data_IF_012021292174
#
_entry.id   IF_012021292174
#
_cell.length_a   1.000
_cell.length_b   1.000
_cell.length_c   1.000
_cell.angle_alpha   90.00
_cell.angle_beta   90.00
_cell.angle_gamma   90.00
#
_symmetry.space_group_name_H-M   'P 1'
#
loop_
_entity.id
_entity.type
_entity.pdbx_description
1 polymer ?
#
# COMPACT_ATOMS: atom_id res chain seq x y z
N UNK A 1 -14.90 1.90 2.34
CA UNK A 1 -15.07 0.69 2.98
C UNK A 1 -14.27 1.02 4.69
N UNK A 2 -14.79 0.39 5.39
CA UNK A 2 -14.04 0.43 7.01
C UNK A 2 -13.43 -0.64 6.83
N UNK A 3 -12.44 -1.29 7.32
CA UNK A 3 -11.96 -2.59 7.83
C UNK A 3 -10.99 -1.84 9.05
N UNK A 4 -11.18 -3.43 10.11
CA UNK A 4 -10.20 -3.17 11.31
C UNK A 4 -9.37 -3.83 11.21
N UNK A 5 -8.33 -3.34 11.30
CA UNK A 5 -6.46 -4.04 11.00
C UNK A 5 -5.88 -3.72 12.37
N UNK A 6 -5.34 -4.42 13.19
CA UNK A 6 -4.96 -4.00 14.28
C UNK A 6 -5.33 -3.80 15.16
N UNK A 7 -6.85 -3.75 15.57
CA UNK A 7 -7.43 -2.98 16.32
C UNK A 7 -7.59 -1.86 16.04
N UNK A 8 -7.47 -0.95 15.02
CA UNK A 8 -7.45 0.17 14.45
C UNK A 8 -8.84 -0.12 13.69
N UNK A 9 -9.53 1.16 12.81
CA UNK A 9 -10.41 1.03 12.18
C UNK A 9 -10.15 1.80 10.61
N UNK A 10 -10.07 1.33 9.95
CA UNK A 10 -9.27 2.26 8.77
C UNK A 10 -10.46 2.38 7.64
N UNK A 11 -10.62 3.40 7.29
CA UNK A 11 -11.59 4.25 6.24
C UNK A 11 -10.83 3.67 4.98
N UNK A 12 -10.87 2.43 3.83
CA UNK A 12 -10.18 3.01 3.01
C UNK A 12 -10.04 4.01 2.05
N UNK A 13 -11.82 4.92 1.97
CA UNK A 13 -11.84 5.77 1.30
C UNK A 13 -10.89 7.26 1.74
N UNK A 14 -10.49 6.94 2.71
CA UNK A 14 -9.34 7.81 3.47
C UNK A 14 -8.28 8.38 3.25
N UNK A 15 -7.66 6.68 2.99
CA UNK A 15 -6.11 6.60 2.14
C UNK A 15 -5.93 6.90 0.88
N UNK A 16 -4.77 7.86 0.85
CA UNK A 16 -4.11 8.39 0.24
C UNK A 16 -3.07 7.64 -0.84
N UNK A 17 -3.95 7.38 -1.81
CA UNK A 17 -2.17 6.58 -2.98
C UNK A 17 -1.68 6.89 -2.98
N UNK A 18 -0.32 6.09 -2.76
CA UNK A 18 0.83 6.34 -3.37
C UNK A 18 2.32 6.36 -4.53
N UNK A 19 1.13 5.12 -4.86
CA UNK A 19 1.79 3.75 -5.72
C UNK A 19 1.03 2.72 -6.03
N UNK A 20 0.39 2.35 -7.18
CA UNK A 20 0.06 1.10 -7.78
C UNK A 20 0.85 0.01 -7.85
N UNK A 21 0.84 -0.97 -8.25
CA UNK A 21 1.24 -2.08 -8.91
C UNK A 21 0.78 -3.37 -9.06
N UNK A 22 0.84 -3.91 -10.04
CA UNK A 22 -0.33 -4.66 -10.57
C UNK A 22 0.73 -5.71 -11.43
N UNK A 23 0.12 -7.61 -11.33
CA UNK A 23 0.84 -8.29 -12.06
C UNK A 23 0.76 -8.39 -13.71
N UNK A 24 0.17 -7.43 -14.42
CA UNK A 24 -0.16 -7.35 -15.70
C UNK A 24 -1.16 -8.35 -15.82
N UNK A 25 -1.97 -9.10 -15.47
CA UNK A 25 -2.78 -10.13 -15.61
C UNK A 25 -3.77 -9.21 -15.87
N UNK A 26 -5.11 -9.95 -16.47
CA UNK A 26 -6.44 -9.23 -16.57
C UNK A 26 -7.26 -9.81 -15.74
N UNK A 27 -8.04 -8.51 -14.99
CA UNK A 27 -8.79 -8.66 -13.65
C UNK A 27 -10.17 -9.80 -13.47
N UNK A 28 -10.13 -10.50 -14.72
CA UNK A 28 -11.24 -11.31 -14.95
C UNK A 28 -9.73 -13.16 -14.14
N UNK A 29 -8.99 -12.98 -14.54
CA UNK A 29 -8.26 -14.38 -14.30
C UNK A 29 -7.93 -14.67 -12.71
N UNK A 30 -8.22 -15.58 -12.36
CA UNK A 30 -7.99 -16.13 -10.82
C UNK A 30 -6.62 -15.64 -10.16
N UNK A 31 -5.48 -15.64 -11.28
CA UNK A 31 -4.41 -14.99 -10.40
C UNK A 31 -3.86 -13.47 -10.87
N UNK A 32 -5.23 -12.90 -11.24
CA UNK A 32 -4.66 -11.56 -10.81
C UNK A 32 -4.63 -10.84 -9.40
N UNK A 33 -3.29 -9.88 -9.04
CA UNK A 33 -3.18 -9.22 -8.16
C UNK A 33 -2.24 -7.63 -8.11
N UNK A 34 -3.27 -7.26 -7.79
CA UNK A 34 -2.69 -5.73 -7.73
C UNK A 34 -2.22 -5.38 -5.89
N UNK A 35 -1.79 -4.34 -6.07
CA UNK A 35 -0.99 -4.20 -4.38
C UNK A 35 -1.30 -2.58 -4.68
N UNK A 36 -1.40 -1.61 -3.65
CA UNK A 36 -1.52 -0.37 -3.64
C UNK A 36 -1.01 0.02 -2.09
N UNK A 37 0.33 0.59 -2.63
CA UNK A 37 0.52 1.16 -1.57
C UNK A 37 -0.12 2.85 -1.17
N UNK A 38 -0.52 3.00 0.06
CA UNK A 38 -1.35 4.11 0.37
C UNK A 38 -0.83 4.42 1.80
N UNK A 39 -1.03 5.76 2.18
CA UNK A 39 -0.81 6.54 3.35
C UNK A 39 -2.19 6.95 4.55
N UNK A 40 -2.01 6.62 5.22
CA UNK A 40 -3.15 7.78 5.97
C UNK A 40 -2.79 9.56 6.35
N UNK A 41 -4.28 9.66 6.60
CA UNK A 41 -3.88 11.76 7.19
C UNK A 41 -2.86 11.28 8.74
N UNK A 42 -2.54 10.36 9.21
CA UNK A 42 -2.09 10.38 10.40
C UNK A 42 -0.15 10.19 9.81
N UNK A 43 -0.18 9.95 8.91
CA UNK A 43 1.38 9.24 8.32
C UNK A 43 1.33 7.96 8.62
N UNK A 44 0.96 7.32 8.07
CA UNK A 44 0.64 5.51 8.71
C UNK A 44 0.77 4.96 7.37
N UNK A 45 1.65 3.95 6.64
CA UNK A 45 1.64 3.58 5.65
C UNK A 45 0.79 1.93 5.74
N UNK A 46 -0.21 1.58 4.44
CA UNK A 46 -0.61 0.36 4.62
C UNK A 46 -0.27 0.02 3.09
N UNK A 47 -0.33 -1.22 2.66
CA UNK A 47 -0.62 -2.04 1.48
C UNK A 47 -1.93 -2.39 1.58
N UNK A 48 -2.70 -2.30 0.66
CA UNK A 48 -3.59 -2.80 -0.12
C UNK A 48 -3.80 -3.52 -1.08
N UNK A 49 -4.14 -4.76 -0.92
CA UNK A 49 -3.71 -6.17 -1.61
C UNK A 49 -5.70 -6.34 -2.52
N UNK A 50 -5.35 -6.51 -3.75
CA UNK A 50 -6.26 -6.77 -4.33
C UNK A 50 -6.20 -8.14 -5.28
N UNK A 51 -7.17 -9.22 -5.36
CA UNK A 51 -7.06 -10.06 -5.72
C UNK A 51 -8.02 -11.27 -5.98
N UNK A 52 -8.18 -12.59 -6.66
CA UNK A 52 -9.64 -13.42 -6.63
C UNK A 52 -9.88 -13.93 -5.43
N UNK A 53 -9.43 -13.54 -3.47
CA UNK A 53 -9.70 -13.93 -2.94
C UNK A 53 -10.33 -13.05 -2.28
N UNK A 54 -9.83 -11.61 -2.88
CA UNK A 54 -10.71 -10.64 -2.27
C UNK A 54 -9.56 -9.40 -1.96
N UNK A 55 -10.18 -8.45 -1.13
CA UNK A 55 -9.40 -7.42 -0.68
C UNK A 55 -8.94 -7.29 0.38
N UNK A 56 -7.45 -7.36 1.25
CA UNK A 56 -7.06 -7.35 2.28
C UNK A 56 -5.89 -6.10 2.24
N UNK A 57 -5.94 -5.53 3.69
CA UNK A 57 -5.15 -4.65 3.95
C UNK A 57 -3.95 -4.69 5.23
N UNK A 58 -3.04 -4.09 4.65
CA UNK A 58 -1.76 -4.61 6.08
C UNK A 58 -1.33 -2.93 6.05
N UNK A 59 -0.99 -3.08 7.68
CA UNK A 59 -0.18 -1.60 8.00
C UNK A 59 0.93 -1.73 7.90
N UNK A 60 2.16 -1.56 7.38
CA UNK A 60 3.83 -1.64 7.13
C UNK A 60 4.40 -0.69 7.77
N UNK A 61 5.73 -0.43 8.43
CA UNK A 61 6.46 0.65 8.43
C UNK A 61 6.73 1.78 7.77
N UNK A 62 7.28 2.70 7.38
CA UNK A 62 7.68 3.29 6.54
C UNK A 62 8.94 2.89 5.69
N UNK A 63 9.88 1.61 6.60
CA UNK A 63 11.06 1.19 5.79
C UNK A 63 10.97 0.21 4.95
N UNK A 64 9.34 -1.05 5.26
CA UNK A 64 8.92 -2.11 4.42
C UNK A 64 7.88 -1.28 3.02
N UNK A 65 7.94 -0.05 3.19
CA UNK A 65 6.93 0.83 2.62
C UNK A 65 8.23 1.06 1.29
N UNK A 66 9.41 1.71 1.33
CA UNK A 66 10.09 2.18 0.52
C UNK A 66 10.61 0.64 -0.06
N UNK A 67 11.01 -0.26 0.78
CA UNK A 67 11.38 -1.35 -0.08
C UNK A 67 10.43 -2.32 -0.70
N UNK A 68 9.01 -2.32 -0.37
CA UNK A 68 7.58 -2.17 -1.79
C UNK A 68 8.08 -1.19 -2.61
N UNK A 69 8.15 -0.18 -2.73
CA UNK A 69 8.43 0.68 -3.79
C UNK A 69 9.51 0.03 -4.41
N UNK A 70 10.81 -0.54 -3.79
CA UNK A 70 12.17 -0.64 -4.90
C UNK A 70 11.88 -1.68 -5.33
N UNK A 71 10.94 -2.62 -4.63
CA UNK A 71 10.73 -4.55 -5.14
C UNK A 71 10.05 -3.84 -6.60
N UNK A 72 9.15 -2.79 -6.63
CA UNK A 72 8.15 -2.75 -7.96
C UNK A 72 8.69 -1.39 -8.70
N UNK A 73 9.85 -1.24 -8.80
CA UNK A 73 10.72 -0.44 -8.85
C UNK A 73 10.00 1.01 -9.71
N UNK A 74 9.14 1.64 -8.54
CA UNK A 74 8.33 2.80 -8.07
C UNK A 74 8.33 3.86 -7.38
N UNK A 75 9.82 3.87 -7.36
CA UNK A 75 11.14 4.73 -6.29
C UNK A 75 10.46 6.04 -6.79
N UNK A 76 10.18 6.46 -7.76
CA UNK A 76 10.04 7.45 -8.44
C UNK A 76 8.78 8.50 -7.77
N UNK A 77 7.77 7.11 -7.50
CA UNK A 77 6.72 7.49 -6.86
C UNK A 77 6.24 7.67 -5.08
N UNK A 78 7.70 7.83 -4.44
CA UNK A 78 7.88 7.53 -3.45
C UNK A 78 7.36 9.21 -2.67
N UNK A 79 6.47 9.33 -1.72
CA UNK A 79 6.30 10.68 -1.30
C UNK A 79 7.42 11.40 -0.67
N UNK A 80 7.84 12.85 -0.29
CA UNK A 80 8.60 13.65 0.33
C UNK A 80 8.76 12.91 1.77
N UNK A 81 7.71 12.66 2.18
CA UNK A 81 7.38 12.66 4.09
C UNK A 81 7.89 10.87 4.33
N UNK A 82 7.87 9.72 3.46
CA UNK A 82 8.53 8.54 2.90
C UNK A 82 9.73 8.76 3.38
N UNK A 83 10.29 9.17 2.34
CA UNK A 83 11.70 9.44 1.93
C UNK A 83 12.52 10.08 3.48
N UNK A 84 11.98 11.08 3.65
CA UNK A 84 12.03 11.55 5.18
C UNK A 84 12.01 10.76 6.12
N UNK A 85 11.16 10.02 6.47
CA UNK A 85 11.28 8.89 7.64
C UNK A 85 12.20 8.09 7.42
N UNK A 86 12.42 7.36 6.06
CA UNK A 86 13.80 6.45 6.16
C UNK A 86 14.81 6.78 6.47
N UNK A 87 15.34 8.07 6.08
CA UNK A 87 16.60 8.59 6.33
C UNK A 87 16.80 9.17 8.10
N UNK A 88 15.92 9.23 8.50
CA UNK A 88 15.77 9.41 9.99
C UNK A 88 16.15 8.14 10.75
N UNK A 89 15.33 7.03 10.38
CA UNK A 89 15.66 5.56 11.04
C UNK A 89 17.02 5.13 11.19
#
# INVERSE_FOLDING_TARGET
MKKLINGKLYNTKKLVPIASWDNGIEISDTRYSEETLCRTKTGEYIIYSKDASGLDLREITPEDAFEWLQKHSLTAKADIELIESVKKA
#
